data_IF_126178211183
#
_entry.id   IF_126178211183
#
_cell.length_a   1.000
_cell.length_b   1.000
_cell.length_c   1.000
_cell.angle_alpha   90.00
_cell.angle_beta   90.00
_cell.angle_gamma   90.00
#
_symmetry.space_group_name_H-M   'P 1'
#
loop_
_entity.id
_entity.type
_entity.pdbx_description
1 polymer ?
#
# COMPACT_ATOMS: atom_id res chain seq x y z
N UNK A 1 -10.86 -11.20 -30.38
CA UNK A 1 -9.79 -11.54 -28.86
C UNK A 1 -9.86 -12.64 -28.47
N UNK A 2 -8.97 -12.85 -28.46
CA UNK A 2 -8.25 -14.20 -27.85
C UNK A 2 -8.41 -14.26 -26.00
N UNK A 3 -9.39 -15.27 -25.80
CA UNK A 3 -9.34 -15.41 -23.87
C UNK A 3 -8.10 -15.55 -23.10
N UNK A 4 -7.81 -14.83 -22.57
CA UNK A 4 -6.52 -14.23 -21.51
C UNK A 4 -6.45 -16.09 -20.42
N UNK A 5 -7.01 -17.23 -20.86
CA UNK A 5 -6.70 -18.32 -19.82
C UNK A 5 -6.18 -19.10 -19.55
N UNK A 6 -5.12 -18.68 -20.01
CA UNK A 6 -3.55 -20.07 -20.03
C UNK A 6 -3.07 -19.66 -19.52
N UNK A 7 -2.50 -19.08 -18.26
CA UNK A 7 -1.33 -19.19 -17.27
C UNK A 7 -0.88 -20.38 -16.98
N UNK A 8 0.09 -21.03 -16.87
CA UNK A 8 0.75 -21.91 -16.79
C UNK A 8 0.24 -22.00 -15.25
N UNK A 9 0.38 -23.50 -14.67
CA UNK A 9 0.62 -23.79 -13.15
C UNK A 9 1.89 -22.90 -12.70
N UNK A 10 2.58 -23.17 -13.56
CA UNK A 10 4.34 -22.65 -13.02
C UNK A 10 4.87 -21.49 -13.01
N UNK A 11 4.37 -20.78 -13.83
CA UNK A 11 4.04 -19.40 -14.38
C UNK A 11 3.27 -18.47 -13.18
N UNK A 12 2.26 -19.22 -12.53
CA UNK A 12 1.55 -18.35 -11.17
C UNK A 12 2.06 -18.73 -9.88
N UNK A 13 2.76 -19.89 -9.82
CA UNK A 13 3.28 -20.41 -8.85
C UNK A 13 4.69 -19.46 -8.37
N UNK A 14 5.64 -19.39 -9.77
CA UNK A 14 6.30 -18.71 -9.38
C UNK A 14 6.15 -16.94 -8.74
N UNK A 15 4.96 -16.11 -9.71
CA UNK A 15 4.35 -14.97 -9.16
C UNK A 15 3.93 -15.27 -8.05
N UNK A 16 3.20 -15.91 -7.46
CA UNK A 16 2.87 -16.08 -6.07
C UNK A 16 3.78 -15.71 -5.06
N UNK A 17 4.83 -16.96 -5.39
CA UNK A 17 6.25 -16.48 -4.68
C UNK A 17 7.21 -15.40 -4.63
N UNK A 18 6.93 -14.61 -5.53
CA UNK A 18 7.20 -12.85 -5.57
C UNK A 18 6.60 -12.12 -3.98
N UNK A 19 5.76 -12.78 -4.11
CA UNK A 19 4.99 -11.86 -3.14
C UNK A 19 4.84 -12.09 -1.84
N UNK A 20 4.88 -14.13 -1.47
CA UNK A 20 5.25 -14.53 -0.45
C UNK A 20 5.90 -14.28 0.37
N UNK A 21 7.08 -14.65 -0.58
CA UNK A 21 8.20 -14.93 0.39
C UNK A 21 9.29 -13.90 -0.32
N UNK A 22 10.46 -13.67 1.06
CA UNK A 22 11.29 -12.57 1.41
C UNK A 22 12.51 -13.19 0.51
N UNK A 23 13.36 -12.34 0.16
CA UNK A 23 14.31 -12.88 -0.97
C UNK A 23 14.38 -11.81 -2.43
N UNK A 24 15.51 -12.19 -2.54
CA UNK A 24 15.55 -11.32 -4.78
C UNK A 24 15.22 -12.09 -5.50
N UNK A 25 14.32 -11.35 -6.17
CA UNK A 25 14.06 -12.39 -7.75
C UNK A 25 14.71 -13.14 -7.73
N UNK A 26 15.98 -13.35 -8.07
CA UNK A 26 16.75 -14.71 -8.42
C UNK A 26 16.70 -15.66 -7.45
N UNK A 27 16.93 -15.09 -6.47
CA UNK A 27 16.82 -16.77 -4.98
C UNK A 27 15.28 -17.51 -5.61
N UNK A 28 14.47 -17.06 -5.35
CA UNK A 28 12.95 -17.46 -5.43
C UNK A 28 12.26 -17.81 -6.64
N UNK A 29 13.33 -17.56 -7.58
CA UNK A 29 13.28 -18.71 -8.94
C UNK A 29 13.89 -19.74 -9.19
N UNK A 30 15.14 -19.31 -8.42
CA UNK A 30 16.47 -20.54 -8.71
C UNK A 30 16.07 -21.49 -7.55
N UNK A 31 15.13 -21.79 -6.31
CA UNK A 31 14.74 -22.44 -5.50
C UNK A 31 13.65 -22.94 -5.97
N UNK A 32 12.81 -22.46 -7.39
CA UNK A 32 11.41 -23.01 -7.84
C UNK A 32 12.34 -23.73 -9.25
N UNK A 33 13.90 -24.06 -9.58
CA UNK A 33 14.30 -24.56 -10.54
C UNK A 33 13.98 -23.37 -11.76
N UNK A 34 13.55 -22.44 -11.98
CA UNK A 34 13.02 -21.13 -12.76
C UNK A 34 14.43 -20.62 -12.80
N UNK A 35 15.28 -20.80 -14.24
CA UNK A 35 16.10 -19.93 -14.28
C UNK A 35 15.62 -18.42 -14.62
N UNK A 36 16.27 -17.29 -14.44
CA UNK A 36 16.17 -16.28 -14.20
C UNK A 36 15.97 -15.41 -16.22
N UNK A 37 17.03 -15.98 -17.12
CA UNK A 37 16.35 -15.77 -18.24
C UNK A 37 15.11 -16.76 -18.48
N UNK A 38 14.42 -17.72 -18.29
CA UNK A 38 13.50 -17.96 -18.74
C UNK A 38 12.17 -17.15 -17.81
N UNK A 39 12.22 -16.44 -16.52
CA UNK A 39 10.84 -15.76 -16.40
C UNK A 39 11.33 -14.48 -17.07
N UNK A 40 12.59 -14.15 -17.22
CA UNK A 40 12.46 -12.72 -18.34
C UNK A 40 11.69 -12.92 -19.95
N UNK A 41 11.89 -14.14 -20.00
CA UNK A 41 11.34 -14.77 -21.70
C UNK A 41 9.70 -15.08 -21.77
N UNK A 42 9.37 -14.95 -19.91
CA UNK A 42 8.06 -15.35 -20.25
C UNK A 42 7.74 -13.47 -20.04
N UNK A 43 7.45 -12.49 -19.81
CA UNK A 43 7.52 -11.26 -19.79
C UNK A 43 7.41 -11.01 -21.18
N UNK A 44 8.18 -11.56 -22.18
CA UNK A 44 7.75 -11.44 -23.39
C UNK A 44 6.39 -11.86 -24.05
N UNK A 45 5.79 -12.65 -23.28
CA UNK A 45 4.12 -13.74 -23.60
C UNK A 45 3.25 -12.32 -22.99
N UNK A 46 2.69 -10.96 -23.94
CA UNK A 46 1.80 -10.30 -23.60
C UNK A 46 0.75 -10.74 -22.68
N UNK A 47 0.22 -11.80 -22.54
CA UNK A 47 -0.86 -12.32 -21.62
C UNK A 47 0.11 -12.78 -20.28
N UNK A 48 1.12 -13.35 -20.36
CA UNK A 48 1.92 -13.38 -18.84
C UNK A 48 2.16 -11.83 -18.40
N UNK A 49 2.34 -11.28 -19.08
CA UNK A 49 2.98 -9.49 -18.45
C UNK A 49 1.49 -8.39 -17.90
N UNK A 50 0.52 -9.33 -18.74
CA UNK A 50 -1.00 -8.66 -18.15
C UNK A 50 -1.44 -9.34 -17.11
N UNK A 51 -0.82 -10.35 -17.00
CA UNK A 51 -1.25 -11.04 -15.68
C UNK A 51 -0.46 -10.54 -14.49
N UNK A 52 0.85 -10.69 -14.59
CA UNK A 52 1.81 -10.13 -13.71
C UNK A 52 1.51 -8.81 -12.82
N UNK A 53 1.25 -8.05 -14.22
CA UNK A 53 0.77 -6.24 -13.69
C UNK A 53 -0.68 -6.26 -12.87
N UNK A 54 -1.40 -7.06 -13.05
CA UNK A 54 -3.16 -7.77 -12.81
C UNK A 54 -2.57 -7.56 -11.22
N UNK A 55 -1.44 -8.46 -11.09
CA UNK A 55 -1.08 -8.87 -9.34
C UNK A 55 -0.64 -7.79 -8.81
N UNK A 56 0.32 -7.52 -9.31
CA UNK A 56 0.81 -6.19 -9.06
C UNK A 56 -0.19 -4.96 -8.32
N UNK A 57 -1.03 -4.74 -9.03
CA UNK A 57 -1.81 -3.65 -9.04
C UNK A 57 -3.42 -4.34 -7.77
N UNK A 58 -3.45 -5.16 -8.17
CA UNK A 58 -4.40 -5.90 -7.16
C UNK A 58 -3.62 -6.00 -5.43
N UNK A 59 -2.40 -6.10 -5.20
CA UNK A 59 -1.80 -6.43 -3.96
C UNK A 59 -1.59 -4.99 -3.64
N UNK A 60 -0.98 -4.15 -3.99
CA UNK A 60 -0.88 -2.82 -4.35
C UNK A 60 -2.15 -1.81 -3.39
N UNK A 61 -3.33 -2.33 -4.12
CA UNK A 61 -4.67 -1.84 -3.91
C UNK A 61 -4.81 -2.61 -2.51
N UNK A 62 -4.71 -3.67 -2.44
CA UNK A 62 -4.42 -4.67 -1.01
C UNK A 62 -4.15 -4.38 -0.04
N UNK A 63 -2.38 -3.30 -0.05
CA UNK A 63 -1.90 -2.98 0.91
C UNK A 63 -2.22 -1.51 1.42
N UNK A 64 -2.91 -0.80 -0.05
CA UNK A 64 -3.49 0.88 0.70
C UNK A 64 -4.83 0.13 1.75
N UNK A 65 -5.46 -0.94 0.96
CA UNK A 65 -6.58 -0.99 1.94
C UNK A 65 -6.38 -1.32 3.33
N UNK A 66 -5.25 -1.83 3.38
CA UNK A 66 -4.78 -2.23 4.96
C UNK A 66 -4.28 -1.18 5.74
N UNK A 67 -3.64 -0.52 5.21
CA UNK A 67 -3.17 0.82 5.75
C UNK A 67 -4.25 1.70 6.24
N UNK A 68 -5.42 1.84 5.18
CA UNK A 68 -6.40 2.77 5.35
C UNK A 68 -7.24 2.37 6.79
N UNK A 69 -7.75 0.85 6.50
CA UNK A 69 -7.82 0.10 8.10
C UNK A 69 -6.92 0.36 8.97
N UNK A 70 -5.80 0.06 9.12
CA UNK A 70 -5.07 0.52 9.86
C UNK A 70 -5.15 1.72 11.04
N UNK A 71 -5.16 3.13 9.75
CA UNK A 71 -5.39 4.07 10.34
C UNK A 71 -6.33 4.66 10.96
N UNK A 72 -7.98 4.49 10.62
CA UNK A 72 -9.23 4.06 10.97
C UNK A 72 -8.84 3.57 12.52
N UNK A 73 -8.69 2.49 12.74
CA UNK A 73 -8.25 1.85 14.20
C UNK A 73 -7.45 2.78 15.03
N UNK A 74 -6.53 3.34 14.87
CA UNK A 74 -6.06 3.75 15.33
C UNK A 74 -6.58 5.30 15.92
N UNK A 75 -7.06 5.96 14.93
CA UNK A 75 -8.47 7.36 15.11
C UNK A 75 -9.49 6.92 16.05
N UNK A 76 -10.38 5.65 15.68
CA UNK A 76 -11.09 5.13 16.80
C UNK A 76 -10.23 4.96 17.92
N UNK A 77 -9.29 4.87 18.53
CA UNK A 77 -8.36 4.71 19.62
C UNK A 77 -7.98 5.89 20.25
N UNK A 78 -8.15 6.80 19.40
CA UNK A 78 -7.60 8.17 19.93
C UNK A 78 -6.32 7.85 20.05
N UNK A 79 -5.27 7.65 19.18
CA UNK A 79 -3.93 7.37 19.18
C UNK A 79 -3.54 8.55 18.52
N UNK A 80 -2.74 9.87 18.81
CA UNK A 80 -2.96 11.26 18.67
C UNK A 80 -1.92 11.10 17.33
N UNK A 81 -0.97 10.39 16.57
CA UNK A 81 -0.33 10.38 15.67
C UNK A 81 -1.23 9.31 14.45
N UNK A 82 -2.18 8.68 14.79
CA UNK A 82 -3.55 8.21 13.77
C UNK A 82 -4.30 9.43 13.28
N UNK A 83 -4.76 10.14 14.78
CA UNK A 83 -5.29 11.17 14.24
C UNK A 83 -4.68 12.47 13.57
N UNK A 84 -3.75 13.13 13.84
CA UNK A 84 -2.58 13.64 12.98
C UNK A 84 -3.01 13.35 11.47
N UNK A 85 -2.26 12.04 11.22
CA UNK A 85 -2.35 12.15 10.05
C UNK A 85 -3.63 11.77 9.08
N UNK A 86 -4.84 11.46 9.58
CA UNK A 86 -5.71 11.74 9.70
C UNK A 86 -6.51 12.93 8.82
N UNK A 87 -6.06 13.92 9.66
CA UNK A 87 -6.32 15.12 9.76
C UNK A 87 -5.19 16.01 8.48
N UNK A 88 -4.46 15.54 8.26
CA UNK A 88 -2.87 15.43 7.24
C UNK A 88 -3.72 15.49 6.00
N UNK A 89 -4.04 14.11 6.39
CA UNK A 89 -4.71 13.28 4.62
C UNK A 89 -6.09 14.19 4.14
N UNK A 90 -6.75 14.68 4.99
CA UNK A 90 -8.23 15.40 4.94
C UNK A 90 -7.98 16.72 4.47
N UNK A 91 -7.01 17.60 4.48
CA UNK A 91 -6.35 18.63 4.16
C UNK A 91 -6.58 19.41 5.04
N UNK A 92 -7.18 19.33 6.00
CA UNK A 92 -7.57 20.36 7.00
C UNK A 92 -6.56 20.72 8.20
N UNK A 93 -4.97 20.47 7.42
CA UNK A 93 -3.83 21.44 7.44
C UNK A 93 -3.71 22.00 6.21
N UNK A 94 -4.39 22.66 5.65
CA UNK A 94 -4.12 23.65 4.81
C UNK A 94 -3.69 24.94 5.93
N UNK A 95 -2.34 25.28 5.50
CA UNK A 95 -1.51 26.26 5.64
C UNK A 95 -1.26 26.80 6.96
N UNK A 96 -0.13 26.56 7.54
CA UNK A 96 0.60 27.13 8.90
C UNK A 96 0.21 29.09 9.08
N UNK A 97 -0.41 29.35 8.23
CA UNK A 97 -0.74 30.82 8.31
C UNK A 97 -1.88 31.11 9.15
N UNK A 98 -3.04 30.42 9.74
CA UNK A 98 -4.22 30.45 10.20
C UNK A 98 -4.33 29.81 11.25
N UNK A 99 -3.25 30.63 12.74
CA UNK A 99 -3.60 30.68 14.14
C UNK A 99 -4.03 28.90 14.63
N UNK A 100 -3.65 28.22 15.50
CA UNK A 100 -4.25 27.95 16.84
C UNK A 100 -3.76 28.78 17.83
N UNK A 101 -4.17 29.86 17.61
CA UNK A 101 -4.42 31.21 18.63
C UNK A 101 -6.02 30.36 19.09
N UNK A 102 -5.11 29.75 20.44
CA UNK A 102 -6.89 28.99 20.95
C UNK A 102 -6.63 30.50 21.99
N UNK A 103 -7.64 31.61 21.38
CA UNK A 103 -8.20 32.63 21.91
C UNK A 103 -8.38 32.25 23.37
N UNK A 104 -7.92 31.71 24.25
CA UNK A 104 -8.96 32.45 25.77
C UNK A 104 -9.30 33.64 26.27
N UNK A 105 -10.52 33.89 26.28
CA UNK A 105 -11.60 34.89 26.18
C UNK A 105 -10.93 34.94 27.41
N UNK A 106 -10.91 36.91 27.80
CA UNK A 106 -10.52 37.95 28.56
C UNK A 106 -10.90 37.18 29.90
N UNK A 107 -12.79 36.56 30.03
CA UNK A 107 -13.31 36.06 30.84
C UNK A 107 -12.53 35.03 31.38
N UNK A 108 -11.90 34.20 30.45
CA UNK A 108 -10.99 32.74 31.34
C UNK A 108 -9.94 33.53 32.10
N UNK A 109 -9.23 34.40 31.37
CA UNK A 109 -7.70 34.87 32.66
C UNK A 109 -8.38 35.34 33.97
N UNK A 110 -9.20 36.31 33.65
CA UNK A 110 -10.27 37.24 35.24
C UNK A 110 -10.27 36.40 36.04
N UNK A 111 -10.97 34.70 35.60
CA UNK A 111 -11.62 33.79 36.79
C UNK A 111 -10.44 33.00 37.61
N UNK A 112 -9.19 33.15 37.23
CA UNK A 112 -7.80 32.55 37.47
C UNK A 112 -7.18 33.51 38.05
N UNK A 113 -7.51 34.99 38.46
CA UNK A 113 -6.46 35.68 39.44
C UNK A 113 -7.48 36.14 40.72
#
# INVERSE_FOLDING_TARGET
MKDSTHITKRRRDAVDALFSEDGSLDEILIQRGIAPGVFLSWLDDPAFSLYLQKQVQARAQAAVLSAWKSLARGVERGESNALKLFFELKNRHTDEKNAFDIHMDEESRKAAA
#
